data_IF_461332433877
#
_entry.id   IF_461332433877
#
_cell.length_a   1.000
_cell.length_b   1.000
_cell.length_c   1.000
_cell.angle_alpha   90.00
_cell.angle_beta   90.00
_cell.angle_gamma   90.00
#
_symmetry.space_group_name_H-M   'P 1'
#
loop_
_entity.id
_entity.type
_entity.pdbx_description
1 polymer ?
#
# COMPACT_ATOMS: atom_id res chain seq x y z
N UNK A 1 -21.92 -14.52 -8.18
CA UNK A 1 -20.82 -14.37 -6.79
C UNK A 1 -20.03 -12.84 -6.68
N UNK A 2 -20.42 -12.67 -5.66
CA UNK A 2 -19.80 -11.28 -5.00
C UNK A 2 -18.30 -11.65 -5.34
N UNK A 3 -17.33 -10.51 -5.93
CA UNK A 3 -15.79 -10.73 -5.82
C UNK A 3 -15.75 -9.80 -4.73
N UNK A 4 -14.63 -10.77 -3.52
CA UNK A 4 -15.05 -10.47 -2.26
C UNK A 4 -13.34 -9.45 -2.55
N UNK A 5 -12.92 -9.22 -3.34
CA UNK A 5 -11.98 -8.43 -3.52
C UNK A 5 -11.95 -7.10 -3.26
N UNK A 6 -11.09 -6.30 -2.17
CA UNK A 6 -11.66 -5.07 -1.53
C UNK A 6 -11.60 -4.66 -3.07
N UNK A 7 -12.45 -3.04 -2.97
CA UNK A 7 -12.54 -2.67 -4.26
C UNK A 7 -11.54 -1.17 -3.82
N UNK A 8 -10.12 -1.43 -4.40
CA UNK A 8 -9.42 -0.47 -4.75
C UNK A 8 -9.99 0.74 -5.22
N UNK A 9 -11.43 1.44 -5.09
CA UNK A 9 -11.59 2.77 -5.62
C UNK A 9 -11.00 4.26 -5.82
N UNK A 10 -10.06 4.22 -4.26
CA UNK A 10 -9.56 5.21 -3.63
C UNK A 10 -8.20 5.30 -4.37
N UNK A 11 -7.68 6.96 -4.72
CA UNK A 11 -6.15 6.46 -5.16
C UNK A 11 -5.65 7.26 -4.19
N UNK A 12 -4.10 6.99 -3.88
CA UNK A 12 -3.28 8.15 -2.90
C UNK A 12 -2.02 8.62 -3.79
N UNK A 13 -2.43 9.96 -4.09
CA UNK A 13 -0.85 9.92 -4.57
C UNK A 13 -0.07 11.36 -3.99
N UNK A 14 1.55 11.15 -3.95
CA UNK A 14 2.29 11.51 -2.82
C UNK A 14 3.31 11.79 -4.21
N UNK A 15 3.94 13.23 -3.70
CA UNK A 15 4.65 13.97 -4.19
C UNK A 15 5.87 14.01 -3.84
N UNK A 16 7.00 13.02 -4.77
CA UNK A 16 8.60 12.69 -4.17
C UNK A 16 9.38 13.16 -5.05
N UNK A 17 10.50 13.34 -4.83
CA UNK A 17 11.55 13.40 -5.42
C UNK A 17 11.79 11.79 -7.00
N UNK A 18 12.37 12.24 -7.61
CA UNK A 18 12.50 10.78 -8.75
C UNK A 18 13.31 9.91 -8.22
N UNK A 19 14.31 10.03 -7.60
CA UNK A 19 15.17 9.01 -6.76
C UNK A 19 14.72 8.38 -6.02
N UNK A 20 13.44 8.91 -5.19
CA UNK A 20 12.72 8.02 -4.46
C UNK A 20 11.74 7.04 -5.08
N UNK A 21 10.95 7.77 -5.99
CA UNK A 21 10.17 6.78 -7.06
C UNK A 21 11.18 5.35 -7.37
N UNK A 22 12.38 5.72 -7.96
CA UNK A 22 13.35 4.49 -8.67
C UNK A 22 13.53 3.77 -7.74
N UNK A 23 13.90 3.98 -6.21
CA UNK A 23 14.63 2.93 -4.65
C UNK A 23 13.07 2.57 -4.67
N UNK A 24 11.91 2.95 -4.59
CA UNK A 24 10.71 2.05 -4.33
C UNK A 24 10.05 0.70 -5.52
N UNK A 25 10.78 1.34 -6.78
CA UNK A 25 10.53 0.13 -8.08
C UNK A 25 11.84 -0.92 -7.52
N UNK A 26 12.96 -0.45 -7.17
CA UNK A 26 14.12 -1.27 -6.80
C UNK A 26 13.31 -2.34 -5.58
N UNK A 27 12.98 -2.04 -4.79
CA UNK A 27 12.60 -2.65 -3.52
C UNK A 27 11.27 -3.22 -3.42
N UNK A 28 10.34 -2.67 -4.79
CA UNK A 28 9.16 -3.46 -5.08
C UNK A 28 9.23 -5.16 -5.74
N UNK A 29 10.42 -4.80 -7.13
CA UNK A 29 10.59 -5.40 -7.68
C UNK A 29 11.68 -6.37 -6.89
N UNK A 30 12.72 -6.46 -6.04
CA UNK A 30 13.35 -7.38 -5.12
C UNK A 30 12.68 -8.48 -4.40
N UNK A 31 11.38 -7.93 -4.31
CA UNK A 31 10.09 -8.83 -3.50
C UNK A 31 9.15 -9.48 -4.53
N UNK A 32 9.40 -9.28 -6.07
CA UNK A 32 8.17 -9.49 -7.10
C UNK A 32 6.89 -9.23 -6.93
N UNK A 33 6.67 -8.12 -6.49
CA UNK A 33 5.85 -7.29 -6.46
C UNK A 33 5.31 -5.93 -7.55
N UNK A 34 4.37 -5.53 -7.64
CA UNK A 34 4.07 -4.33 -8.31
C UNK A 34 3.87 -3.54 -7.01
N UNK A 35 4.61 -2.24 -7.43
CA UNK A 35 4.49 -1.62 -6.78
C UNK A 35 3.71 -0.91 -6.20
N UNK A 36 2.02 -0.50 -6.44
CA UNK A 36 1.06 -0.80 -5.49
C UNK A 36 1.13 -1.77 -4.55
N UNK A 37 1.29 -2.91 -4.71
CA UNK A 37 1.29 -4.31 -3.77
C UNK A 37 2.27 -3.70 -2.77
N UNK A 38 3.76 -3.56 -2.99
CA UNK A 38 4.74 -3.28 -2.26
C UNK A 38 4.44 -2.07 -1.30
N UNK A 39 3.81 -0.70 -1.43
CA UNK A 39 3.80 0.26 -1.11
C UNK A 39 2.49 -0.28 -0.08
N UNK A 40 1.41 -1.08 -0.15
CA UNK A 40 0.61 -1.66 0.86
C UNK A 40 0.75 -2.32 1.73
N UNK A 41 1.82 -3.40 1.20
CA UNK A 41 2.01 -4.59 2.36
C UNK A 41 3.01 -3.66 2.97
N UNK A 42 3.81 -2.38 2.66
CA UNK A 42 4.57 -2.10 3.66
C UNK A 42 3.88 -0.64 4.65
N UNK A 43 2.82 -0.31 4.11
CA UNK A 43 2.59 0.35 4.83
C UNK A 43 1.10 -0.19 5.97
N UNK A 44 0.82 -1.81 5.42
CA UNK A 44 0.09 -2.54 6.59
C UNK A 44 0.78 -2.69 7.66
N UNK A 45 2.02 -3.06 7.17
CA UNK A 45 3.02 -3.45 8.16
C UNK A 45 3.66 -2.56 9.29
N UNK A 46 3.98 -1.19 8.62
CA UNK A 46 4.22 -0.24 9.67
C UNK A 46 3.37 0.38 10.30
N UNK A 47 1.79 0.63 9.79
CA UNK A 47 0.18 0.95 10.89
C UNK A 47 0.27 -0.46 12.11
N UNK A 48 0.39 -1.60 11.48
CA UNK A 48 0.62 -2.16 12.69
C UNK A 48 1.66 -2.33 13.91
N UNK A 49 2.91 -2.10 13.19
CA UNK A 49 3.52 -1.71 14.59
C UNK A 49 3.42 -0.61 14.96
N UNK A 50 2.86 0.54 14.53
CA UNK A 50 2.42 1.76 15.36
C UNK A 50 1.10 1.22 16.33
N UNK A 51 0.20 0.48 16.33
CA UNK A 51 -0.93 -0.45 16.79
C UNK A 51 -2.01 0.21 16.19
N UNK A 52 -2.31 0.62 14.95
CA UNK A 52 -3.12 0.83 14.08
C UNK A 52 -3.45 -0.50 13.15
N UNK A 53 -4.41 -0.65 13.06
CA UNK A 53 -5.39 -2.04 12.38
C UNK A 53 -5.82 -1.21 11.29
N UNK A 54 -5.50 -1.39 10.09
CA UNK A 54 -5.55 -0.76 8.74
C UNK A 54 -6.84 -1.51 8.27
N UNK A 55 -7.72 -2.62 8.83
CA UNK A 55 -8.53 -3.13 8.38
C UNK A 55 -9.40 -2.83 9.01
N UNK A 56 -9.28 -2.01 10.63
CA UNK A 56 -10.41 -1.42 11.67
C UNK A 56 -10.75 0.15 11.07
N UNK A 57 -10.09 0.29 10.21
CA UNK A 57 -10.02 1.94 10.23
C UNK A 57 -11.09 2.15 8.74
N UNK A 58 -11.38 0.66 8.32
CA UNK A 58 -12.10 0.43 6.62
C UNK A 58 -13.47 0.74 7.13
N UNK A 59 -13.99 1.17 8.28
CA UNK A 59 -15.87 1.14 8.65
C UNK A 59 -16.29 2.42 8.69
N UNK A 60 -15.39 3.46 8.54
CA UNK A 60 -16.27 5.09 8.52
C UNK A 60 -15.45 5.63 7.06
N UNK A 61 -16.47 4.76 5.86
CA UNK A 61 -16.81 6.00 4.65
C UNK A 61 -17.92 5.54 4.14
#
# INVERSE_FOLDING_TARGET
>A
MKSDRPAYDTLVQIKTPKSFANALDAAANSRLMSRSDFVRATLADRLRADGIDPNSIAGAA
#
